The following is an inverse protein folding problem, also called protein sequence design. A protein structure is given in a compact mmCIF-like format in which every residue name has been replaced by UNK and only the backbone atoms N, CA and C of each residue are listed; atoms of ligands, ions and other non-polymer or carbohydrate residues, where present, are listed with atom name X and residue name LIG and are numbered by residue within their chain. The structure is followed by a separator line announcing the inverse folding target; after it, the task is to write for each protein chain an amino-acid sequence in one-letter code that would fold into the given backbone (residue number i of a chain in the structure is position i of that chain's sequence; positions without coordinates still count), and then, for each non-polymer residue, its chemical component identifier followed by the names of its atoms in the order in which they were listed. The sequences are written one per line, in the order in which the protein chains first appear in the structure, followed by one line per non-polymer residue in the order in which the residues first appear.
data_IF_403578317578
#
_entry.id   IF_403578317578
#
_cell.length_a   1.000
_cell.length_b   1.000
_cell.length_c   1.000
_cell.angle_alpha   90.00
_cell.angle_beta   90.00
_cell.angle_gamma   90.00
#
_symmetry.space_group_name_H-M   'P 1'
#
loop_
_entity.id
_entity.type
_entity.pdbx_description
1 polymer ?
#
# COMPACT_ATOMS: atom_id res chain seq x y z
N UNK A 1 54.04 47.07 -59.26
CA UNK A 1 53.05 46.03 -59.19
C UNK A 1 52.41 45.66 -57.53
N UNK A 2 51.73 45.97 -57.40
CA UNK A 2 51.04 45.39 -55.86
C UNK A 2 49.71 44.77 -56.02
N UNK A 3 49.97 43.79 -55.42
CA UNK A 3 48.80 42.44 -55.75
C UNK A 3 47.76 42.72 -54.81
N UNK A 4 46.55 42.53 -54.47
CA UNK A 4 45.71 42.80 -53.53
C UNK A 4 45.22 41.66 -53.15
N UNK A 5 45.33 41.28 -51.97
CA UNK A 5 44.50 39.90 -51.73
C UNK A 5 43.19 40.01 -51.30
N UNK A 6 41.98 39.05 -51.54
CA UNK A 6 40.77 39.33 -51.04
C UNK A 6 40.76 38.84 -50.02
N UNK A 7 39.69 39.64 -48.60
CA UNK A 7 39.72 39.03 -47.33
C UNK A 7 38.44 38.58 -47.58
N UNK A 8 38.19 36.38 -47.56
CA UNK A 8 37.19 36.09 -47.50
C UNK A 8 36.66 36.42 -45.86
N UNK A 9 35.57 36.92 -45.55
CA UNK A 9 34.66 36.99 -44.46
C UNK A 9 33.80 35.67 -44.21
N UNK A 10 33.88 35.11 -43.41
CA UNK A 10 33.24 33.94 -42.99
C UNK A 10 32.13 34.78 -41.82
N UNK A 11 30.99 34.16 -42.10
CA UNK A 11 29.70 34.46 -41.67
C UNK A 11 29.11 33.17 -40.93
N UNK A 12 29.98 33.27 -39.93
CA UNK A 12 29.56 32.31 -38.57
C UNK A 12 27.99 32.05 -38.06
N UNK A 13 26.77 30.94 -39.01
CA UNK A 13 25.78 30.70 -38.75
C UNK A 13 25.68 29.99 -36.99
N UNK A 14 25.17 31.30 -36.36
CA UNK A 14 25.39 30.44 -35.02
C UNK A 14 23.82 29.32 -35.02
N UNK A 15 23.95 28.11 -35.11
CA UNK A 15 22.65 27.56 -35.10
C UNK A 15 22.44 27.59 -33.60
N UNK A 16 21.58 28.08 -33.14
CA UNK A 16 20.68 27.74 -31.87
C UNK A 16 20.17 26.72 -31.58
N UNK A 17 20.97 25.48 -31.21
CA UNK A 17 19.78 24.56 -31.14
C UNK A 17 18.82 25.12 -29.98
N UNK A 18 17.61 24.76 -30.04
CA UNK A 18 16.60 24.58 -29.28
C UNK A 18 16.44 23.46 -28.11
N UNK A 19 16.95 24.36 -27.09
CA UNK A 19 16.77 23.58 -25.82
C UNK A 19 15.17 22.74 -25.92
N UNK A 20 15.13 22.09 -25.76
CA UNK A 20 14.04 20.96 -25.45
C UNK A 20 14.05 21.35 -24.21
N UNK A 21 13.33 22.43 -23.05
CA UNK A 21 12.89 21.87 -22.13
C UNK A 21 11.88 20.81 -21.69
N UNK A 22 12.76 19.49 -21.45
CA UNK A 22 11.59 18.74 -20.78
C UNK A 22 10.98 19.10 -19.79
N UNK A 23 9.30 18.92 -19.21
CA UNK A 23 8.74 19.32 -18.22
C UNK A 23 8.85 18.61 -17.50
N UNK A 24 9.62 19.44 -16.17
CA UNK A 24 9.38 18.49 -14.87
C UNK A 24 8.40 17.30 -14.82
N UNK A 25 8.51 16.08 -14.36
CA UNK A 25 7.48 14.79 -14.69
C UNK A 25 6.76 15.23 -13.12
N UNK A 26 5.16 14.61 -13.21
CA UNK A 26 4.43 14.53 -12.43
C UNK A 26 5.03 13.88 -11.24
N UNK A 27 4.92 14.40 -10.00
CA UNK A 27 5.20 13.90 -8.64
C UNK A 27 3.93 13.09 -8.33
N UNK A 28 4.24 11.53 -7.96
CA UNK A 28 2.96 10.81 -7.47
C UNK A 28 3.41 9.87 -6.11
N UNK A 29 2.80 10.16 -5.52
CA UNK A 29 2.73 9.63 -3.62
C UNK A 29 1.10 8.32 -3.74
N UNK A 30 1.61 7.34 -3.43
CA UNK A 30 1.04 6.43 -2.57
C UNK A 30 1.20 5.89 -1.07
N UNK A 31 0.72 6.26 -0.27
CA UNK A 31 0.45 5.47 0.64
C UNK A 31 -0.47 4.57 1.37
N UNK A 32 -0.34 3.59 2.09
CA UNK A 32 -1.38 2.71 2.29
C UNK A 32 -0.95 1.77 3.78
N UNK A 33 -1.72 0.51 3.86
CA UNK A 33 -1.53 -0.36 5.00
C UNK A 33 -1.34 -1.92 4.27
N UNK A 34 -1.02 -2.43 5.23
CA UNK A 34 -1.51 -4.18 4.79
C UNK A 34 -1.61 -4.76 6.79
N UNK A 35 -2.64 -5.31 6.43
CA UNK A 35 -2.61 -5.89 7.68
C UNK A 35 -3.08 -7.69 7.96
N UNK A 36 -1.78 -8.37 8.81
CA UNK A 36 -2.03 -9.69 8.85
C UNK A 36 -2.36 -9.82 10.68
N UNK A 37 -2.36 -10.88 10.87
CA UNK A 37 -3.25 -11.49 12.22
C UNK A 37 -1.97 -12.81 12.26
N UNK A 38 -1.21 -12.84 13.66
CA UNK A 38 -0.85 -14.25 13.96
C UNK A 38 -1.36 -14.56 15.69
N UNK A 39 -1.44 -15.76 15.33
CA UNK A 39 -1.36 -16.63 16.81
C UNK A 39 -0.44 -16.98 17.22
N UNK A 40 -0.26 -17.29 18.86
CA UNK A 40 1.09 -16.97 19.54
C UNK A 40 2.33 -17.64 18.53
N UNK A 41 2.27 -18.65 18.37
CA UNK A 41 3.05 -19.83 17.50
C UNK A 41 3.92 -18.94 16.22
N UNK A 42 2.95 -17.62 15.74
CA UNK A 42 3.22 -17.32 14.21
C UNK A 42 2.69 -17.95 13.46
N UNK A 43 1.45 -18.70 13.50
CA UNK A 43 0.93 -19.10 12.14
C UNK A 43 -0.29 -17.76 11.93
N UNK A 44 -0.03 -17.09 10.26
CA UNK A 44 -0.89 -16.46 9.83
C UNK A 44 -2.62 -17.33 10.20
N UNK A 45 -3.40 -16.08 10.37
CA UNK A 45 -4.98 -16.45 10.49
C UNK A 45 -5.47 -15.76 9.73
N UNK A 46 -6.65 -16.85 9.01
CA UNK A 46 -7.62 -16.26 7.91
C UNK A 46 -8.54 -15.85 8.46
N UNK A 47 -9.93 -15.71 7.75
CA UNK A 47 -10.98 -14.45 7.78
C UNK A 47 -11.20 -13.15 8.18
N UNK A 48 -9.93 -12.56 7.37
CA UNK A 48 -9.38 -11.09 7.73
C UNK A 48 -10.29 -9.88 6.85
N UNK A 49 -11.26 -10.51 6.05
CA UNK A 49 -12.34 -9.67 5.24
C UNK A 49 -13.19 -9.75 6.37
N UNK A 50 -13.31 -10.11 6.97
CA UNK A 50 -14.92 -9.14 8.26
C UNK A 50 -13.99 -8.45 8.99
N UNK A 51 -14.75 -7.02 8.88
CA UNK A 51 -14.46 -5.61 9.57
C UNK A 51 -14.75 -5.42 10.94
N UNK A 52 -13.66 -4.27 11.73
CA UNK A 52 -14.29 -3.90 12.53
C UNK A 52 -15.12 -2.87 12.13
N UNK A 53 -16.13 -2.56 13.18
CA UNK A 53 -17.07 -1.53 12.87
C UNK A 53 -16.72 -0.18 12.47
N UNK A 54 -15.29 0.43 12.73
CA UNK A 54 -14.46 1.30 12.27
C UNK A 54 -14.40 1.85 11.36
N UNK A 55 -14.00 0.98 10.04
CA UNK A 55 -13.47 1.13 9.12
C UNK A 55 -14.79 0.91 7.52
N UNK A 56 -15.67 1.55 8.09
CA UNK A 56 -16.49 1.00 6.69
C UNK A 56 -16.65 2.15 6.06
N UNK A 57 -16.20 1.85 4.63
CA UNK A 57 -16.17 3.03 3.18
C UNK A 57 -17.19 3.77 3.27
N UNK A 58 -17.56 4.80 2.94
CA UNK A 58 -19.10 6.12 2.25
C UNK A 58 -19.57 5.01 1.27
N UNK A 59 -20.77 5.00 1.51
CA UNK A 59 -21.73 4.09 0.59
C UNK A 59 -21.28 4.52 -1.22
N UNK A 60 -20.73 5.65 -1.55
CA UNK A 60 -19.77 6.18 -3.06
C UNK A 60 -19.01 4.93 -3.49
N UNK A 61 -18.29 4.45 -2.52
CA UNK A 61 -17.22 3.79 -2.89
C UNK A 61 -17.73 2.47 -3.90
N UNK A 62 -17.03 2.35 -5.09
CA UNK A 62 -17.43 0.84 -6.15
C UNK A 62 -16.74 0.00 -5.34
N UNK A 63 -17.39 -1.24 -5.62
CA UNK A 63 -17.33 -2.84 -5.28
C UNK A 63 -17.46 -3.56 -5.87
N UNK A 64 -16.23 -4.35 -6.23
CA UNK A 64 -16.20 -5.57 -7.16
C UNK A 64 -16.44 -7.16 -6.57
N UNK A 65 -16.95 -7.80 -6.34
CA UNK A 65 -17.11 -9.24 -6.13
C UNK A 65 -16.76 -9.63 -7.93
N UNK A 66 -15.92 -11.04 -7.96
CA UNK A 66 -15.92 -11.59 -9.04
C UNK A 66 -16.99 -13.02 -8.99
N UNK A 67 -16.99 -12.88 -10.16
CA UNK A 67 -18.19 -14.04 -10.71
C UNK A 67 -17.58 -15.40 -9.77
N UNK A 68 -18.63 -15.69 -8.71
CA UNK A 68 -18.79 -17.09 -7.95
C UNK A 68 -19.52 -17.69 -8.94
N UNK A 69 -19.32 -19.06 -8.68
CA UNK A 69 -20.23 -20.46 -8.60
C UNK A 69 -21.17 -20.42 -7.36
N UNK A 70 -22.86 -20.03 -8.04
CA UNK A 70 -23.90 -20.15 -7.02
C UNK A 70 -23.64 -20.76 -5.38
N UNK A 71 -22.63 -21.20 -4.90
CA UNK A 71 -22.71 -22.52 -3.63
C UNK A 71 -22.52 -21.25 -2.99
N UNK A 72 -21.40 -19.86 -3.09
CA UNK A 72 -20.76 -19.19 -1.93
C UNK A 72 -21.47 -17.66 -1.65
N UNK A 73 -22.49 -17.40 -1.99
CA UNK A 73 -23.26 -16.23 -2.22
C UNK A 73 -23.48 -15.57 -0.62
N UNK A 74 -23.24 -16.74 0.59
CA UNK A 74 -23.16 -16.17 1.85
C UNK A 74 -21.24 -15.35 1.69
N UNK A 75 -20.48 -15.68 0.97
CA UNK A 75 -18.97 -15.25 1.54
C UNK A 75 -18.58 -14.33 0.90
N UNK A 76 -18.86 -12.71 0.83
CA UNK A 76 -18.73 -11.72 0.07
C UNK A 76 -16.79 -11.58 0.56
N UNK A 77 -16.27 -11.36 -0.50
CA UNK A 77 -14.86 -10.66 -0.81
C UNK A 77 -14.94 -9.49 -0.26
N UNK A 78 -16.44 -8.68 0.10
CA UNK A 78 -16.51 -7.12 0.46
C UNK A 78 -16.11 -6.97 2.14
N UNK A 79 -15.58 -6.37 2.27
CA UNK A 79 -15.47 -5.92 4.11
C UNK A 79 -16.49 -5.15 4.33
N UNK A 80 -17.77 -5.89 4.51
CA UNK A 80 -19.42 -5.97 5.17
C UNK A 80 -19.35 -6.49 6.75
N UNK A 81 -20.13 -5.72 7.42
CA UNK A 81 -20.28 -6.03 9.26
C UNK A 81 -21.58 -6.83 8.60
N UNK A 82 -21.18 -7.98 9.50
CA UNK A 82 -21.91 -9.49 9.75
C UNK A 82 -21.87 -10.42 8.92
N UNK A 83 -21.09 -10.26 7.85
CA UNK A 83 -20.54 -11.64 6.53
C UNK A 83 -19.84 -12.45 7.39
N UNK A 84 -19.65 -14.01 7.25
CA UNK A 84 -19.01 -14.57 7.75
C UNK A 84 -17.34 -14.24 7.07
N UNK A 85 -16.20 -14.00 7.47
CA UNK A 85 -15.04 -14.15 6.97
C UNK A 85 -14.82 -15.21 6.47
N UNK A 86 -14.05 -15.10 4.98
CA UNK A 86 -13.31 -16.06 4.24
C UNK A 86 -11.98 -16.81 5.04
N UNK A 87 -11.88 -17.87 5.34
CA UNK A 87 -10.71 -18.68 5.81
C UNK A 87 -9.73 -18.77 4.83
N UNK A 88 -9.56 -18.38 3.30
CA UNK A 88 -8.55 -17.84 2.43
C UNK A 88 -8.06 -16.94 2.71
N UNK A 89 -8.22 -15.40 3.34
CA UNK A 89 -8.08 -14.14 3.32
C UNK A 89 -7.48 -14.12 4.87
N UNK A 90 -6.10 -14.05 4.21
CA UNK A 90 -5.20 -14.22 5.83
C UNK A 90 -4.32 -12.44 5.62
N UNK A 91 -4.50 -11.81 4.61
CA UNK A 91 -3.97 -10.44 4.40
C UNK A 91 -4.79 -9.26 4.06
N UNK A 92 -4.95 -8.30 4.49
CA UNK A 92 -5.95 -6.82 3.79
C UNK A 92 -5.10 -6.13 3.73
N UNK A 93 -5.39 -5.37 2.41
CA UNK A 93 -5.08 -4.16 1.93
C UNK A 93 -5.71 -3.02 2.00
N UNK A 94 -5.26 -2.51 2.98
CA UNK A 94 -6.47 -1.28 3.87
C UNK A 94 -6.20 0.17 3.56
N UNK A 95 -6.97 1.21 2.45
CA UNK A 95 -6.90 2.41 2.21
C UNK A 95 -5.64 2.77 1.44
N UNK A 96 -5.43 2.47 0.55
CA UNK A 96 -4.11 3.00 -0.26
C UNK A 96 -4.85 4.42 -0.99
N UNK A 97 -4.14 4.71 -0.91
CA UNK A 97 -4.24 6.39 -1.42
C UNK A 97 -3.37 6.73 -2.46
N UNK A 98 -3.10 7.10 -3.81
CA UNK A 98 -2.56 7.52 -4.50
C UNK A 98 -3.00 9.26 -4.86
N UNK A 99 -2.09 10.25 -4.63
CA UNK A 99 -1.77 11.32 -4.61
C UNK A 99 -1.02 11.79 -5.88
N UNK A 100 -1.31 12.49 -6.72
CA UNK A 100 -0.99 13.51 -8.07
C UNK A 100 -0.61 15.18 -7.49
N UNK A 101 0.58 15.41 -8.05
CA UNK A 101 1.24 16.57 -7.98
C UNK A 101 1.64 16.81 -8.95
N UNK A 102 0.97 17.83 -9.69
CA UNK A 102 1.35 18.30 -11.23
C UNK A 102 2.85 19.50 -10.55
N UNK A 103 3.55 19.51 -11.90
CA UNK A 103 4.86 20.24 -11.47
C UNK A 103 3.99 22.12 -11.62
N UNK A 104 4.57 22.76 -11.37
CA UNK A 104 4.33 24.27 -11.30
C UNK A 104 4.57 25.07 -12.21
N UNK A 105 3.66 25.29 -13.16
CA UNK A 105 3.65 26.31 -14.42
C UNK A 105 3.25 24.89 -15.75
N UNK A 106 3.06 23.64 -15.11
CA UNK A 106 2.43 22.87 -16.53
C UNK A 106 1.15 23.26 -16.91
N UNK A 107 0.85 23.44 -17.45
CA UNK A 107 -0.82 23.61 -18.44
C UNK A 107 -0.99 22.44 -17.73
N UNK A 108 -2.69 21.79 -18.16
CA UNK A 108 -3.45 20.80 -18.01
C UNK A 108 -2.34 19.89 -18.59
N UNK A 109 -2.16 19.10 -17.75
CA UNK A 109 -1.58 17.72 -18.23
C UNK A 109 -2.76 16.87 -19.09
N UNK A 110 -2.25 16.14 -19.99
CA UNK A 110 -3.18 15.21 -21.01
C UNK A 110 -3.91 14.30 -19.86
N UNK A 111 -5.27 13.58 -20.80
CA UNK A 111 -6.09 13.06 -19.53
C UNK A 111 -4.72 11.22 -19.78
N UNK A 112 -4.33 10.66 -18.45
CA UNK A 112 -3.63 9.66 -18.25
C UNK A 112 -4.14 8.42 -17.83
N UNK A 113 -3.86 6.98 -18.03
CA UNK A 113 -4.29 6.18 -16.92
C UNK A 113 -3.24 5.74 -16.16
N UNK A 114 -3.87 4.71 -14.66
CA UNK A 114 -3.59 4.37 -13.76
C UNK A 114 -3.79 3.10 -13.67
N UNK A 115 -3.09 2.30 -13.43
CA UNK A 115 -3.04 0.59 -12.93
C UNK A 115 -2.72 0.22 -11.67
N UNK A 116 -3.44 -0.52 -11.20
CA UNK A 116 -2.79 -1.53 -9.86
C UNK A 116 -3.04 -2.84 -10.48
N UNK A 117 -2.31 -3.48 -10.17
CA UNK A 117 -2.05 -5.54 -10.02
C UNK A 117 -1.46 -5.55 -8.44
N UNK A 118 -2.74 -6.72 -8.19
CA UNK A 118 -2.34 -7.21 -6.53
C UNK A 118 -1.76 -8.91 -6.95
N UNK A 119 -1.09 -8.95 -7.16
CA UNK A 119 -0.63 -10.32 -6.52
C UNK A 119 -1.14 -11.28 -5.39
N UNK A 120 -1.24 -12.60 -5.96
CA UNK A 120 -2.06 -13.24 -4.32
C UNK A 120 -3.21 -12.68 -3.72
N UNK A 121 -4.06 -11.94 -4.55
CA UNK A 121 -5.01 -11.18 -4.14
C UNK A 121 -6.13 -10.40 -4.92
N UNK A 122 -6.97 -10.19 -4.23
CA UNK A 122 -8.19 -8.94 -5.23
C UNK A 122 -8.37 -7.61 -5.00
N UNK A 123 -8.33 -6.82 -5.54
CA UNK A 123 -8.76 -5.28 -5.30
C UNK A 123 -10.62 -5.22 -5.70
N UNK A 124 -10.94 -4.89 -4.82
CA UNK A 124 -12.49 -5.09 -4.43
C UNK A 124 -13.39 -4.00 -4.10
N UNK A 125 -12.22 -3.05 -3.83
CA UNK A 125 -13.53 -1.56 -3.04
C UNK A 125 -12.46 -0.34 -3.78
N UNK A 126 -12.74 0.54 -4.57
CA UNK A 126 -12.06 1.86 -5.07
C UNK A 126 -13.11 2.67 -5.16
N UNK A 127 -12.31 3.87 -5.30
CA UNK A 127 -13.09 5.37 -5.92
C UNK A 127 -12.23 6.35 -6.86
N UNK A 128 -12.01 6.60 -7.73
CA UNK A 128 -13.22 6.96 -8.30
C UNK A 128 -13.45 5.39 -9.17
N UNK A 129 -14.72 5.67 -10.06
CA UNK A 129 -14.80 4.42 -10.90
C UNK A 129 -13.87 4.23 -11.91
N UNK A 130 -13.35 2.39 -11.74
CA UNK A 130 -12.48 1.71 -12.37
C UNK A 130 -12.88 0.79 -12.88
N UNK A 131 -11.79 0.22 -14.11
CA UNK A 131 -12.27 -1.41 -14.59
C UNK A 131 -11.35 -2.02 -13.15
N UNK A 132 -12.47 -3.21 -12.76
CA UNK A 132 -11.53 -3.88 -11.77
C UNK A 132 -11.65 -5.48 -12.72
N UNK A 133 -11.00 -6.61 -12.73
CA UNK A 133 -10.37 -7.91 -13.00
C UNK A 133 -9.67 -8.75 -12.15
N UNK A 134 -10.55 -10.37 -12.51
CA UNK A 134 -9.10 -10.90 -11.58
C UNK A 134 -8.88 -12.39 -12.38
N UNK A 135 -7.73 -12.55 -12.64
CA UNK A 135 -7.06 -13.65 -13.29
C UNK A 135 -6.12 -14.56 -12.66
N UNK A 136 -5.46 -15.66 -13.10
CA UNK A 136 -4.73 -16.19 -12.53
C UNK A 136 -3.35 -15.89 -13.27
N UNK A 137 -2.47 -16.01 -12.40
CA UNK A 137 -1.06 -15.55 -12.73
C UNK A 137 -0.45 -16.96 -13.67
N UNK A 138 -1.05 -17.58 -14.68
CA UNK A 138 -0.38 -18.66 -15.33
C UNK A 138 0.93 -18.34 -15.78
N UNK A 139 1.51 -17.50 -15.61
CA UNK A 139 3.19 -18.11 -16.44
C UNK A 139 3.91 -18.57 -14.90
N UNK A 140 3.89 -17.72 -13.36
CA UNK A 140 4.16 -18.54 -12.31
C UNK A 140 4.38 -20.02 -12.07
N UNK A 141 2.91 -20.71 -12.98
CA UNK A 141 2.58 -21.61 -12.43
C UNK A 141 3.23 -22.87 -13.40
N UNK A 142 3.45 -23.78 -12.73
CA UNK A 142 4.07 -25.71 -12.95
C UNK A 142 2.80 -25.97 -14.60
N UNK A 143 3.29 -26.40 -16.15
CA UNK A 143 2.45 -26.43 -16.52
C UNK A 143 1.37 -27.89 -16.25
N UNK A 144 2.11 -28.95 -15.69
CA UNK A 144 0.80 -29.65 -14.65
C UNK A 144 -0.13 -29.16 -13.68
N UNK A 145 0.43 -28.47 -12.74
CA UNK A 145 -0.46 -27.12 -11.88
C UNK A 145 -1.13 -26.47 -12.72
N UNK A 146 -0.98 -25.62 -13.94
CA UNK A 146 -1.72 -24.93 -14.73
C UNK A 146 -2.71 -25.54 -15.25
N UNK A 147 -3.20 -26.60 -15.62
CA UNK A 147 -4.31 -27.48 -15.98
C UNK A 147 -5.13 -27.60 -14.60
N UNK A 148 -4.37 -27.88 -13.98
CA UNK A 148 -5.24 -28.11 -12.43
C UNK A 148 -5.94 -27.15 -12.12
N UNK A 149 -5.10 -25.54 -11.95
CA UNK A 149 -5.93 -24.39 -11.83
C UNK A 149 -6.80 -23.74 -12.43
N UNK A 150 -6.53 -24.05 -13.85
CA UNK A 150 -7.12 -23.02 -14.59
C UNK A 150 -8.89 -24.14 -14.80
N UNK A 151 -9.15 -25.54 -14.62
CA UNK A 151 -9.96 -26.13 -14.57
C UNK A 151 -11.23 -26.18 -13.09
N UNK A 152 -10.34 -25.92 -12.11
CA UNK A 152 -10.89 -26.40 -11.11
C UNK A 152 -11.24 -24.61 -10.27
N UNK A 153 -10.43 -23.27 -10.61
CA UNK A 153 -10.73 -22.19 -10.18
C UNK A 153 -11.93 -21.65 -11.05
N UNK A 154 -12.78 -21.48 -9.94
CA UNK A 154 -14.12 -21.05 -10.33
C UNK A 154 -13.99 -19.25 -10.00
N UNK A 155 -13.02 -18.45 -9.61
CA UNK A 155 -12.94 -16.98 -8.84
C UNK A 155 -13.40 -17.18 -7.56
N UNK A 156 -13.50 -18.25 -6.18
CA UNK A 156 -14.38 -18.14 -5.60
C UNK A 156 -13.24 -18.45 -4.37
N UNK A 157 -12.10 -19.16 -4.42
CA UNK A 157 -10.85 -19.22 -3.88
C UNK A 157 -9.55 -18.57 -4.07
N UNK A 158 -9.55 -17.52 -2.91
CA UNK A 158 -7.81 -17.00 -3.08
C UNK A 158 -7.14 -17.71 -2.66
N UNK A 159 -5.77 -17.45 -4.01
CA UNK A 159 -4.35 -18.67 -3.52
C UNK A 159 -3.66 -17.41 -4.36
N UNK A 160 -2.29 -18.06 -4.04
CA UNK A 160 -1.37 -16.92 -4.37
C UNK A 160 -1.00 -16.66 -5.36
N UNK A 161 -1.55 -17.65 -6.68
CA UNK A 161 -2.48 -17.20 -8.03
C UNK A 161 -2.79 -16.32 -8.49
N UNK A 162 -3.92 -16.05 -7.58
CA UNK A 162 -4.74 -14.49 -8.23
C UNK A 162 -3.96 -13.48 -8.24
N UNK A 163 -4.06 -12.89 -9.08
CA UNK A 163 -4.12 -11.39 -9.36
C UNK A 163 -5.24 -10.63 -9.21
N UNK A 164 -5.66 -10.01 -8.45
CA UNK A 164 -6.85 -8.75 -8.86
C UNK A 164 -6.11 -7.76 -9.50
N UNK A 165 -6.72 -6.91 -10.68
CA UNK A 165 -6.55 -5.86 -11.60
C UNK A 165 -7.31 -4.46 -11.17
N UNK A 166 -6.84 -3.35 -11.46
CA UNK A 166 -7.69 -2.56 -11.28
C UNK A 166 -6.96 -0.86 -12.06
N UNK A 167 -8.37 -0.64 -12.92
CA UNK A 167 -7.84 0.18 -14.31
C UNK A 167 -8.19 1.56 -14.05
N UNK A 168 -7.87 3.03 -13.90
CA UNK A 168 -8.61 4.28 -14.34
C UNK A 168 -8.29 4.67 -15.78
N UNK A 169 -8.90 4.94 -16.39
CA UNK A 169 -8.62 5.64 -17.58
C UNK A 169 -9.17 6.76 -17.64
N UNK A 170 -8.30 7.74 -18.47
CA UNK A 170 -8.32 9.22 -19.14
C UNK A 170 -8.96 10.06 -17.70
N UNK A 171 -8.12 9.61 -17.17
CA UNK A 171 -7.89 10.98 -15.38
C UNK A 171 -7.25 12.13 -15.72
N UNK A 172 -8.38 13.03 -15.56
CA UNK A 172 -7.95 14.51 -15.55
C UNK A 172 -7.39 15.17 -14.51
N UNK A 173 -6.06 16.07 -14.19
CA UNK A 173 -6.11 16.46 -13.04
C UNK A 173 -6.32 18.32 -12.50
N UNK A 174 -6.58 18.50 -11.71
CA UNK A 174 -7.64 19.56 -11.77
C UNK A 174 -7.66 20.04 -9.91
N UNK A 175 -7.37 21.62 -9.67
CA UNK A 175 -7.48 21.47 -8.48
C UNK A 175 -8.82 22.14 -7.38
N UNK A 176 -9.94 22.31 -8.53
CA UNK A 176 -11.10 21.96 -8.37
C UNK A 176 -11.88 20.67 -8.71
N UNK A 177 -12.21 19.24 -7.97
CA UNK A 177 -13.15 18.74 -8.72
C UNK A 177 -14.37 18.24 -7.69
N UNK A 178 -15.41 17.55 -8.27
CA UNK A 178 -16.59 17.46 -7.57
C UNK A 178 -16.12 16.54 -6.27
N UNK A 179 -16.63 16.27 -5.52
CA UNK A 179 -15.62 16.05 -4.28
C UNK A 179 -17.47 15.13 -3.44
N UNK A 180 -17.41 13.70 -2.97
CA UNK A 180 -18.49 12.82 -2.74
C UNK A 180 -19.01 13.83 -1.33
N UNK A 181 -19.89 13.94 -1.01
CA UNK A 181 -20.49 14.01 0.52
C UNK A 181 -20.26 12.88 1.49
N UNK A 182 -19.40 13.09 2.58
CA UNK A 182 -19.08 11.66 3.50
C UNK A 182 -18.97 12.63 5.22
N UNK A 183 -18.66 12.11 6.13
CA UNK A 183 -19.21 12.38 7.30
C UNK A 183 -17.33 11.26 8.36
N UNK A 184 -17.60 10.21 7.04
CA UNK A 184 -16.28 9.49 7.72
C UNK A 184 -14.68 10.02 7.72
N UNK A 185 -14.81 10.00 8.49
CA UNK A 185 -13.36 10.25 9.44
C UNK A 185 -11.91 9.27 8.59
N UNK A 186 -12.22 8.46 8.25
CA UNK A 186 -11.29 7.44 7.05
C UNK A 186 -10.86 7.81 6.36
N UNK A 187 -12.35 8.78 5.82
CA UNK A 187 -12.10 9.22 4.25
C UNK A 187 -11.51 10.71 4.65
N UNK A 188 -12.19 11.60 5.37
CA UNK A 188 -12.12 12.87 5.17
C UNK A 188 -10.45 12.68 6.03
N UNK A 189 -9.37 12.36 6.31
CA UNK A 189 -8.26 12.81 6.81
C UNK A 189 -7.22 12.87 5.79
N UNK A 190 -7.26 11.49 4.90
CA UNK A 190 -6.74 11.82 3.08
C UNK A 190 -7.35 12.96 2.51
N UNK A 191 -8.39 13.27 2.35
CA UNK A 191 -8.51 14.74 1.29
C UNK A 191 -8.38 15.64 2.37
N UNK A 192 -7.41 15.85 3.18
CA UNK A 192 -7.01 17.10 3.87
C UNK A 192 -5.57 17.39 2.91
N UNK A 193 -5.11 16.52 2.44
CA UNK A 193 -3.69 16.50 1.78
C UNK A 193 -3.71 17.61 0.78
N UNK A 194 -2.63 17.83 0.62
CA UNK A 194 -2.47 19.44 -0.80
C UNK A 194 -1.95 18.89 -1.64
N UNK A 195 -2.48 17.89 -2.22
CA UNK A 195 -2.64 17.27 -3.56
C UNK A 195 -3.28 18.33 -4.88
N UNK A 196 -3.14 17.21 -5.94
CA UNK A 196 -4.62 18.46 -7.26
C UNK A 196 -5.23 17.17 -6.92
N UNK A 197 -6.76 17.04 -6.97
CA UNK A 197 -8.23 16.83 -7.19
C UNK A 197 -7.56 15.91 -8.41
N UNK A 198 -7.95 14.73 -8.97
CA UNK A 198 -8.51 13.62 -9.62
C UNK A 198 -9.78 13.22 -10.41
N UNK A 199 -10.10 13.71 -11.06
CA UNK A 199 -11.38 13.04 -12.01
C UNK A 199 -11.67 12.30 -13.29
N UNK A 200 -12.12 11.44 -13.42
CA UNK A 200 -12.46 10.44 -14.24
C UNK A 200 -13.49 11.02 -15.57
N UNK A 201 -13.63 10.79 -16.39
CA UNK A 201 -14.02 11.46 -17.51
C UNK A 201 -15.85 11.01 -17.47
N UNK A 202 -16.13 10.35 -16.52
CA UNK A 202 -17.68 10.01 -16.00
C UNK A 202 -18.49 11.28 -14.61
N UNK A 203 -17.10 11.94 -14.46
CA UNK A 203 -17.07 13.25 -13.91
C UNK A 203 -17.24 13.04 -12.19
N UNK A 204 -16.30 11.74 -11.55
CA UNK A 204 -16.58 11.22 -10.52
C UNK A 204 -14.95 11.90 -10.19
N UNK A 205 -14.97 12.56 -9.06
CA UNK A 205 -13.63 12.94 -8.63
C UNK A 205 -13.18 12.73 -7.25
N UNK A 206 -11.75 12.54 -6.71
CA UNK A 206 -11.65 13.64 -5.37
C UNK A 206 -10.08 13.69 -5.55
N UNK A 207 -9.33 13.59 -4.43
CA UNK A 207 -8.60 14.40 -4.08
C UNK A 207 -7.05 13.08 -4.53
N UNK A 208 -7.81 12.03 -4.13
CA UNK A 208 -6.47 10.88 -4.25
C UNK A 208 -7.69 9.72 -5.45
N UNK A 209 -6.73 8.93 -5.65
CA UNK A 209 -7.56 7.44 -5.99
C UNK A 209 -7.56 6.46 -4.63
N UNK A 210 -8.09 5.93 -4.52
CA UNK A 210 -8.22 4.88 -3.27
C UNK A 210 -8.44 3.70 -3.99
N UNK A 211 -8.38 2.23 -3.65
CA UNK A 211 -8.86 1.02 -3.23
C UNK A 211 -8.12 0.71 -2.08
N UNK A 212 -9.13 -0.88 -1.72
CA UNK A 212 -8.68 -2.09 -1.26
C UNK A 212 -8.65 -3.19 -1.53
N UNK A 213 -8.16 -4.02 -0.61
CA UNK A 213 -7.89 -5.55 -1.52
C UNK A 213 -8.07 -6.60 -0.22
N UNK A 214 -8.35 -7.86 -0.55
CA UNK A 214 -8.02 -8.93 0.08
C UNK A 214 -7.05 -9.85 -0.48
N UNK A 215 -6.30 -10.99 0.48
CA UNK A 215 -4.86 -11.29 -0.67
C UNK A 215 -5.18 -12.94 0.60
N UNK A 216 -4.40 -13.79 -0.29
CA UNK A 216 -4.09 -15.09 0.59
C UNK A 216 -2.45 -15.03 0.39
N UNK A 217 -1.95 -14.25 1.44
CA UNK A 217 -0.65 -13.44 1.43
C UNK A 217 0.08 -13.94 3.09
N UNK A 218 1.35 -14.11 3.23
CA UNK A 218 1.77 -13.97 4.58
C UNK A 218 2.53 -13.00 4.68
N UNK A 219 2.91 -12.39 6.13
CA UNK A 219 3.58 -10.94 6.56
C UNK A 219 4.73 -11.59 6.04
N UNK A 220 5.59 -10.41 5.86
CA UNK A 220 6.77 -10.07 5.41
C UNK A 220 7.80 -10.93 6.49
N UNK A 221 7.41 -11.04 7.84
CA UNK A 221 8.33 -11.67 8.99
C UNK A 221 7.36 -12.09 9.80
N UNK A 222 7.67 -13.31 9.63
CA UNK A 222 7.04 -14.78 11.08
C UNK A 222 6.97 -13.79 12.45
N UNK A 223 6.08 -14.15 13.28
CA UNK A 223 6.21 -13.24 14.85
C UNK A 223 6.43 -14.74 15.79
N UNK A 224 6.82 -14.68 16.80
CA UNK A 224 6.46 -15.87 18.15
C UNK A 224 6.79 -15.33 19.11
N UNK A 225 5.36 -15.38 19.52
CA UNK A 225 5.11 -14.77 21.06
C UNK A 225 5.53 -15.39 22.11
N UNK A 226 5.73 -15.10 23.24
CA UNK A 226 7.21 -16.06 24.31
C UNK A 226 6.38 -15.35 25.37
N UNK A 227 6.60 -16.02 26.65
CA UNK A 227 6.37 -15.24 28.24
C UNK A 227 6.57 -13.51 28.49
N UNK A 228 7.96 -13.64 27.29
CA UNK A 228 8.80 -12.73 27.96
C UNK A 228 9.36 -11.49 26.25
N UNK A 229 8.84 -12.10 25.50
CA UNK A 229 9.42 -11.60 24.00
C UNK A 229 8.77 -11.92 22.99
N UNK A 230 8.48 -11.21 21.76
CA UNK A 230 8.44 -11.54 20.65
C UNK A 230 9.20 -11.45 19.65
N UNK A 231 9.78 -12.73 19.11
CA UNK A 231 10.97 -13.02 18.07
C UNK A 231 10.44 -12.85 16.82
N UNK A 232 11.25 -12.12 16.18
CA UNK A 232 10.96 -12.06 14.56
C UNK A 232 11.77 -13.06 13.75
N UNK A 233 11.40 -13.44 12.84
CA UNK A 233 12.03 -14.66 11.90
C UNK A 233 11.43 -14.29 10.70
N UNK A 234 12.85 -14.75 9.61
CA UNK A 234 12.36 -14.50 8.19
C UNK A 234 11.68 -15.45 7.66
N UNK A 235 10.72 -15.46 6.54
CA UNK A 235 9.78 -15.57 6.06
C UNK A 235 10.61 -17.08 5.57
N UNK A 236 9.61 -17.94 5.74
CA UNK A 236 10.13 -19.73 4.83
C UNK A 236 10.65 -19.34 3.55
N UNK A 237 10.18 -18.41 2.49
CA UNK A 237 9.79 -18.20 1.31
C UNK A 237 9.84 -16.60 0.54
N UNK A 238 11.77 -16.33 0.36
CA UNK A 238 11.33 -15.20 -0.37
C UNK A 238 11.56 -14.55 -1.85
N UNK A 239 11.57 -15.69 -2.66
CA UNK A 239 11.06 -16.24 -3.65
C UNK A 239 11.23 -15.46 -4.77
N UNK A 240 10.28 -14.15 -4.47
CA UNK A 240 10.22 -12.71 -5.37
C UNK A 240 11.13 -11.89 -5.12
N UNK A 241 11.95 -11.73 -4.26
CA UNK A 241 13.09 -11.25 -3.57
C UNK A 241 14.20 -11.18 -4.83
N UNK A 242 14.47 -10.39 -5.55
CA UNK A 242 15.74 -10.33 -6.71
C UNK A 242 17.38 -10.26 -5.64
N UNK A 243 17.15 -8.88 -5.08
CA UNK A 243 18.76 -9.07 -4.15
C UNK A 243 18.62 -9.82 -3.08
N UNK A 244 19.90 -10.35 -3.13
CA UNK A 244 20.47 -10.93 -1.88
C UNK A 244 19.86 -11.40 -0.13
N UNK A 245 19.65 -9.67 -0.08
CA UNK A 245 18.87 -9.26 1.20
C UNK A 245 17.57 -8.59 0.84
N UNK A 246 16.92 -8.26 1.89
CA UNK A 246 15.95 -7.40 1.78
C UNK A 246 16.12 -6.30 3.14
N UNK A 247 15.53 -5.15 3.55
CA UNK A 247 16.07 -3.95 4.03
C UNK A 247 14.46 -3.67 4.96
N UNK A 248 14.40 -3.70 5.85
CA UNK A 248 13.13 -3.37 6.44
C UNK A 248 13.25 -2.07 7.17
N UNK A 249 13.17 -0.57 7.08
CA UNK A 249 13.79 0.56 7.95
C UNK A 249 13.50 0.57 9.42
N UNK A 250 12.37 0.48 9.20
CA UNK A 250 11.73 0.64 10.81
C UNK A 250 10.95 -0.73 10.83
N UNK A 251 10.91 -0.78 12.19
CA UNK A 251 9.44 -1.87 12.68
C UNK A 251 9.44 -1.21 14.66
N UNK A 252 8.57 -1.19 14.82
CA UNK A 252 8.07 -1.06 16.19
C UNK A 252 7.14 -1.93 16.86
N UNK A 253 7.78 -2.61 17.64
CA UNK A 253 6.90 -3.49 18.37
C UNK A 253 5.83 -2.49 20.14
N UNK A 254 3.91 -2.50 19.59
CA UNK A 254 3.26 -1.24 19.98
C UNK A 254 2.57 -1.72 20.94
N UNK A 255 2.13 -1.60 22.16
CA UNK A 255 1.29 -2.35 23.22
C UNK A 255 0.29 -1.24 23.37
N UNK A 256 -0.73 -1.70 23.15
CA UNK A 256 -2.02 -0.70 23.87
C UNK A 256 -2.85 -1.13 25.03
N UNK A 257 -3.57 -0.43 25.86
CA UNK A 257 -3.82 -0.98 27.00
C UNK A 257 -5.41 -0.04 27.09
N UNK A 258 -6.19 -0.63 27.42
CA UNK A 258 -7.64 -0.01 27.74
C UNK A 258 -7.23 1.52 28.66
N UNK A 259 -7.54 2.16 28.05
CA UNK A 259 -7.51 3.47 28.38
C UNK A 259 -6.29 4.44 27.91
N UNK A 260 -6.29 3.83 26.88
CA UNK A 260 -5.07 4.59 25.90
C UNK A 260 -3.59 4.71 26.35
N UNK A 261 -3.12 3.95 27.45
CA UNK A 261 -1.72 4.20 27.99
C UNK A 261 -1.13 3.13 27.10
N UNK A 262 -0.14 3.50 26.14
CA UNK A 262 0.88 2.32 25.55
C UNK A 262 2.10 2.71 25.87
N UNK A 263 2.74 1.31 25.55
CA UNK A 263 4.50 0.93 25.44
C UNK A 263 4.66 0.90 23.78
N UNK A 264 5.95 1.24 23.71
CA UNK A 264 6.52 0.79 22.34
C UNK A 264 8.50 0.40 22.34
N UNK A 265 8.85 0.00 21.46
CA UNK A 265 9.92 0.09 20.96
C UNK A 265 10.15 -0.36 19.63
N UNK A 266 11.25 0.32 18.97
CA UNK A 266 11.42 0.47 17.95
C UNK A 266 13.12 0.14 17.58
N UNK A 267 13.22 -0.39 16.38
CA UNK A 267 13.88 -0.95 15.63
C UNK A 267 14.33 -1.00 13.73
N UNK A 268 15.28 -0.09 13.99
CA UNK A 268 15.71 0.42 12.29
C UNK A 268 16.93 -0.45 12.17
N UNK A 269 16.35 -0.63 10.79
CA UNK A 269 17.11 -1.29 9.56
C UNK A 269 17.56 -2.99 9.80
N UNK A 270 16.29 -3.36 10.06
CA UNK A 270 15.91 -4.88 10.48
C UNK A 270 16.55 -5.79 8.99
N UNK A 271 17.35 -6.60 8.36
CA UNK A 271 17.78 -7.44 7.37
C UNK A 271 17.11 -8.58 7.63
N UNK A 272 16.71 -9.16 6.14
CA UNK A 272 16.20 -10.38 6.09
C UNK A 272 17.35 -11.01 5.10
N UNK A 273 17.91 -11.70 4.75
CA UNK A 273 18.71 -12.88 4.12
C UNK A 273 18.01 -13.80 3.81
N UNK A 274 17.88 -13.55 1.72
CA UNK A 274 17.13 -13.98 1.31
C UNK A 274 16.97 -15.68 1.01
N UNK A 275 18.57 -16.03 1.43
CA UNK A 275 18.50 -17.88 1.89
C UNK A 275 18.50 -18.39 2.91
N UNK A 276 18.61 -17.81 4.33
CA UNK A 276 18.32 -18.07 5.74
C UNK A 276 16.94 -18.39 6.07
N UNK A 277 16.00 -18.71 5.44
CA UNK A 277 14.97 -19.32 5.59
C UNK A 277 14.50 -19.91 7.41
N UNK A 278 13.60 -18.77 8.32
CA UNK A 278 13.01 -19.02 9.48
C UNK A 278 14.42 -18.68 10.20
N UNK A 279 15.66 -17.66 9.77
CA UNK A 279 16.42 -17.46 10.67
C UNK A 279 16.35 -16.41 11.52
N UNK A 280 16.41 -16.44 12.56
CA UNK A 280 15.92 -15.13 13.97
C UNK A 280 16.39 -13.95 14.03
N UNK A 281 15.72 -12.67 13.06
CA UNK A 281 15.73 -11.68 12.78
C UNK A 281 16.60 -10.86 14.04
N UNK A 282 15.73 -11.35 14.87
CA UNK A 282 15.55 -10.09 16.48
C UNK A 282 14.45 -10.82 17.53
N UNK A 283 14.53 -10.28 18.62
CA UNK A 283 13.52 -10.15 19.83
C UNK A 283 13.49 -8.80 20.06
N UNK A 284 12.07 -8.54 20.53
CA UNK A 284 11.49 -7.65 21.00
C UNK A 284 10.59 -7.87 21.94
N UNK A 285 11.48 -7.33 23.36
CA UNK A 285 10.82 -7.62 25.15
C UNK A 285 9.84 -7.29 25.21
N UNK A 286 9.02 -7.62 25.72
CA UNK A 286 7.58 -7.64 26.35
C UNK A 286 7.26 -6.23 27.61
N UNK A 287 6.74 -5.80 27.37
CA UNK A 287 6.73 -4.62 28.35
C UNK A 287 5.77 -4.54 29.60
N UNK A 288 7.00 -4.49 30.82
CA UNK A 288 6.33 -4.66 31.77
C UNK A 288 5.40 -3.05 31.92
N UNK A 289 3.96 -3.70 32.86
CA UNK A 289 3.12 -2.67 33.38
C UNK A 289 3.66 -1.78 33.50
N UNK A 290 3.87 -0.80 34.38
CA UNK A 290 4.90 0.21 34.35
C UNK A 290 5.03 1.32 33.40
N UNK A 291 5.27 0.42 32.27
CA UNK A 291 6.24 1.22 31.22
C UNK A 291 4.87 1.73 29.81
N UNK A 292 3.84 1.25 30.19
CA UNK A 292 2.68 1.71 29.49
C UNK A 292 2.18 3.09 30.18
N UNK A 293 2.77 4.02 29.05
CA UNK A 293 2.47 5.42 29.59
C UNK A 293 1.17 6.56 29.25
N UNK A 294 0.35 7.72 29.64
CA UNK A 294 -0.29 8.40 28.51
C UNK A 294 0.31 8.83 27.76
N UNK A 295 1.38 9.56 27.30
CA UNK A 295 2.32 10.17 26.02
C UNK A 295 2.48 8.58 25.58
N UNK A 296 2.72 7.58 25.71
CA UNK A 296 3.17 6.20 25.10
C UNK A 296 2.27 6.78 23.35
N UNK A 297 1.41 6.70 23.32
CA UNK A 297 0.53 7.22 21.77
C UNK A 297 0.78 8.14 20.91
N UNK A 298 1.35 9.21 22.03
CA UNK A 298 2.06 10.31 21.13
C UNK A 298 3.02 10.09 20.40
N UNK A 299 4.11 9.68 21.55
CA UNK A 299 5.12 9.68 21.52
C UNK A 299 5.99 8.75 20.03
N UNK A 300 4.67 7.78 19.39
CA UNK A 300 5.00 6.82 18.73
C UNK A 300 4.77 7.78 17.44
N UNK A 301 3.08 8.25 17.53
CA UNK A 301 2.57 8.94 16.42
C UNK A 301 4.12 9.43 16.03
N UNK A 302 4.92 10.06 16.71
CA UNK A 302 6.16 11.43 16.56
C UNK A 302 7.20 10.31 15.93
N UNK A 303 7.45 9.38 16.28
CA UNK A 303 8.30 8.25 15.57
C UNK A 303 7.74 7.66 14.66
N UNK A 304 6.64 7.63 14.37
CA UNK A 304 6.10 7.02 12.85
C UNK A 304 6.05 7.93 11.78
N UNK A 305 6.02 9.17 12.60
CA UNK A 305 5.70 10.45 11.45
C UNK A 305 6.94 10.93 10.82
N UNK A 306 7.96 11.04 11.88
CA UNK A 306 9.81 10.61 10.93
C UNK A 306 10.09 9.87 10.40
N UNK A 307 9.54 8.85 10.46
CA UNK A 307 9.99 7.57 9.99
C UNK A 307 9.17 7.76 8.47
N UNK A 308 7.46 7.94 8.31
CA UNK A 308 7.15 7.90 6.90
C UNK A 308 7.44 8.84 6.21
N UNK A 309 7.96 10.36 6.79
CA UNK A 309 8.24 11.67 6.32
C UNK A 309 10.35 10.87 5.64
N UNK A 310 11.10 10.46 6.24
CA UNK A 310 12.36 10.06 5.63
C UNK A 310 12.19 9.06 4.55
N UNK A 311 11.14 8.06 4.99
CA UNK A 311 10.60 7.44 3.62
C UNK A 311 10.04 8.31 2.71
N UNK A 312 9.68 9.39 2.98
CA UNK A 312 9.26 10.36 1.26
C UNK A 312 7.93 11.07 1.23
N UNK A 313 7.39 10.59 2.07
CA UNK A 313 5.80 10.73 2.35
C UNK A 313 5.95 13.03 2.28
N UNK A 314 5.27 13.51 2.16
CA UNK A 314 5.51 14.79 2.98
C UNK A 314 4.55 15.02 4.01
N UNK A 315 4.74 15.79 5.02
CA UNK A 315 4.38 16.05 6.31
C UNK A 315 2.75 15.70 6.45
N UNK A 316 1.83 16.53 5.34
CA UNK A 316 0.58 16.48 5.70
C UNK A 316 0.24 14.89 4.81
N UNK A 317 0.79 14.51 4.23
CA UNK A 317 0.45 12.88 3.99
C UNK A 317 0.40 11.44 5.04
N UNK A 318 2.16 11.99 5.79
CA UNK A 318 2.27 11.34 7.14
C UNK A 318 1.58 12.05 8.20
N UNK A 319 0.69 13.06 8.44
CA UNK A 319 -0.57 13.36 9.35
C UNK A 319 -1.66 12.80 8.99
N UNK A 320 -2.02 12.56 7.85
CA UNK A 320 -3.48 12.24 7.35
C UNK A 320 -3.27 10.74 7.17
N UNK A 321 -2.15 9.97 7.11
CA UNK A 321 -1.76 8.27 6.96
C UNK A 321 -2.56 8.18 8.52
N UNK A 322 -1.43 8.62 9.41
CA UNK A 322 -1.71 8.39 10.79
C UNK A 322 -3.08 9.11 11.92
N UNK A 323 -3.55 9.71 10.92
CA UNK A 323 -5.20 10.01 11.62
C UNK A 323 -5.94 9.12 10.75
N UNK A 324 -5.67 9.25 9.97
CA UNK A 324 -6.80 7.85 9.33
C UNK A 324 -6.75 6.67 10.23
N UNK A 325 -5.74 5.97 10.40
CA UNK A 325 -5.29 4.63 11.50
C UNK A 325 -5.83 4.83 12.63
N UNK A 326 -5.92 6.37 13.28
CA UNK A 326 -5.88 6.61 14.72
C UNK A 326 -6.74 6.13 15.45
N UNK A 327 -8.52 5.25 15.17
CA UNK A 327 -8.79 4.08 15.79
C UNK A 327 -7.95 2.68 15.38
N UNK A 328 -7.67 2.28 14.68
CA UNK A 328 -6.81 0.86 14.49
C UNK A 328 -5.38 0.79 15.31
N UNK A 329 -5.05 1.76 14.58
CA UNK A 329 -3.67 1.59 15.27
C UNK A 329 -3.10 1.88 16.63
N UNK A 330 -3.95 3.30 17.20
CA UNK A 330 -3.42 3.71 18.52
C UNK A 330 -4.31 4.12 19.50
N UNK A 331 -6.02 3.91 19.53
CA UNK A 331 -7.00 3.13 20.05
C UNK A 331 -7.68 1.91 20.41
N UNK A 332 -7.05 1.52 19.58
CA UNK A 332 -7.19 0.08 19.86
C UNK A 332 -6.66 -0.76 20.40
N UNK A 333 -6.93 -1.49 21.92
CA UNK A 333 -6.29 -2.23 22.75
C UNK A 333 -5.21 -3.70 22.27
N UNK A 334 -4.36 -3.78 22.58
CA UNK A 334 -4.00 -5.30 21.89
C UNK A 334 -1.98 -4.73 21.66
N UNK A 335 -1.70 -6.50 21.39
CA UNK A 335 0.09 -6.13 20.84
C UNK A 335 0.17 -6.45 19.49
N UNK A 336 1.09 -5.33 18.58
CA UNK A 336 0.89 -5.29 17.38
C UNK A 336 2.53 -4.79 17.03
N UNK A 337 2.88 -5.81 15.82
CA UNK A 337 3.71 -4.89 15.35
C UNK A 337 3.64 -4.40 14.24
N UNK A 338 4.42 -3.08 13.70
CA UNK A 338 4.23 -1.94 12.46
C UNK A 338 5.64 -1.92 12.22
N UNK A 339 5.87 -1.47 10.73
CA UNK A 339 6.76 -1.76 10.30
C UNK A 339 6.58 -1.12 8.89
N UNK A 340 7.68 -0.15 8.07
CA UNK A 340 7.72 0.30 6.87
C UNK A 340 8.08 -0.73 6.13
N UNK A 341 6.97 -1.15 4.85
CA UNK A 341 6.92 -2.31 3.59
C UNK A 341 8.41 -1.72 3.19
N UNK A 342 9.27 -2.96 2.74
CA UNK A 342 10.32 -2.63 1.48
C UNK A 342 9.67 -2.31 0.56
N UNK A 343 10.17 -1.63 -0.21
CA UNK A 343 9.68 -0.98 -1.65
C UNK A 343 9.36 -2.06 -3.06
N UNK A 344 10.67 -2.66 -2.91
CA UNK A 344 10.72 -4.49 -3.31
C UNK A 344 9.44 -5.33 -3.39
N UNK A 345 8.51 -4.96 -1.92
CA UNK A 345 7.42 -6.48 -1.98
C UNK A 345 6.49 -5.15 -2.55
N UNK A 346 6.32 -3.83 -2.61
CA UNK A 346 5.42 -2.95 -2.73
C UNK A 346 5.56 -3.19 -4.83
N UNK A 347 6.86 -3.18 -5.14
CA UNK A 347 7.09 -3.42 -6.53
C UNK A 347 6.47 -4.67 -6.83
N UNK A 348 6.63 -5.87 -6.23
CA UNK A 348 6.43 -7.27 -7.02
C UNK A 348 4.87 -7.60 -6.62
N UNK A 349 4.14 -7.47 -5.61
CA UNK A 349 2.91 -7.61 -4.85
C UNK A 349 1.69 -6.89 -5.27
N UNK A 350 2.20 -5.50 -5.31
CA UNK A 350 0.82 -4.43 -6.06
C UNK A 350 1.70 -3.58 -7.05
N UNK A 351 2.52 -3.80 -8.01
CA UNK A 351 2.97 -3.30 -9.43
C UNK A 351 1.57 -1.86 -9.58
N UNK A 352 2.55 -0.85 -9.56
CA UNK A 352 1.51 0.47 -9.92
C UNK A 352 2.01 0.73 -11.53
N UNK A 353 1.39 1.76 -12.33
CA UNK A 353 1.60 1.63 -13.31
C UNK A 353 1.14 3.23 -14.10
N UNK A 354 1.74 4.17 -14.46
CA UNK A 354 1.08 5.67 -15.06
C UNK A 354 1.22 5.76 -16.26
N UNK A 355 0.53 6.24 -17.04
CA UNK A 355 0.98 6.03 -18.68
C UNK A 355 1.82 7.40 -18.62
N UNK A 356 1.69 8.27 -18.35
CA UNK A 356 2.91 9.05 -18.31
C UNK A 356 4.28 9.74 -17.73
N UNK A 357 4.90 10.49 -17.48
CA UNK A 357 6.04 10.37 -17.57
C UNK A 357 5.68 11.20 -15.79
N UNK A 358 6.46 10.35 -14.95
CA UNK A 358 6.41 10.95 -13.35
C UNK A 358 7.10 9.93 -12.51
N UNK A 359 7.34 10.46 -11.12
CA UNK A 359 8.13 9.81 -10.45
C UNK A 359 7.57 9.73 -9.13
N UNK A 360 7.50 8.19 -8.90
CA UNK A 360 6.77 7.67 -7.81
C UNK A 360 7.38 7.35 -6.61
N UNK A 361 6.56 7.63 -5.18
CA UNK A 361 6.78 7.24 -3.76
C UNK A 361 5.65 6.68 -3.29
N UNK A 362 6.00 5.32 -3.02
CA UNK A 362 5.55 4.61 -1.90
C UNK A 362 5.70 4.39 -0.38
N UNK A 363 4.69 4.18 0.04
CA UNK A 363 5.43 4.38 1.26
C UNK A 363 3.98 3.22 2.36
N UNK A 364 4.13 2.36 2.44
CA UNK A 364 3.49 1.37 2.95
C UNK A 364 3.78 0.92 4.52
N UNK A 365 2.29 0.39 5.66
CA UNK A 365 2.66 0.59 6.27
C UNK A 365 2.01 -1.08 7.08
N UNK A 366 2.89 -2.35 6.92
CA UNK A 366 2.34 -3.42 7.15
C UNK A 366 2.56 -3.53 9.10
N UNK A 367 0.87 -4.05 9.05
CA UNK A 367 0.62 -4.38 10.49
C UNK A 367 0.40 -5.73 10.74
N UNK A 368 0.93 -6.25 11.91
CA UNK A 368 0.58 -7.94 12.16
C UNK A 368 0.35 -7.50 13.95
N UNK A 369 -1.69 -7.94 13.68
CA UNK A 369 -1.63 -8.26 14.86
C UNK A 369 -1.52 -9.64 15.95
N UNK A 370 -1.30 -9.65 16.88
CA UNK A 370 -0.77 -10.45 17.49
C UNK A 370 -1.69 -11.10 18.67
N UNK A 371 -2.17 -12.31 17.94
CA UNK A 371 -3.22 -12.53 19.60
C UNK A 371 -2.88 -12.87 20.28
N UNK A 372 -3.65 -12.99 21.63
CA UNK A 372 -3.38 -13.22 22.63
C UNK A 372 -3.25 -14.83 22.76
N UNK A 373 -2.00 -15.86 23.70
CA UNK A 373 -2.23 -17.37 23.88
C UNK A 373 -4.17 -17.63 24.28
#
# INVERSE_FOLDING_TARGET
MRWLRPSLLFFGFLVLSPSTHVAPPLVVHEWGTITTRHAPNGTPQGRLNRIDTADVVPAFVHRYEPPSTQADSQRSLTKTTGTPGRPDVTMRLETPVIYFYPPAGSGSLPPFDVSVRFRGGIVNEFYPTAQASVELDVERVDEKVRAGLIKDWDGAVLDNYVVGGLRWRDLSLSPSVPLPATESHVWLAPRRVRSSGVATAAGEGERYLFYRGVAHLSALMQTELTATDVRLRAPARLQWLRSPRLSIPHVWLVSVRPGGRAAFQERTSLEIARRAPSAELTRLRLFPTGEHRPSGLRDLRASMKAALTEAGLFDDEADAMLETWRDSYFSAPGLRLLYIVPSEWAAYFLPLQISVPHRLTRVLVGRIDLLPG
#
